data_IF_068377870823
#
_entry.id   IF_068377870823
#
_cell.length_a   1.000
_cell.length_b   1.000
_cell.length_c   1.000
_cell.angle_alpha   90.00
_cell.angle_beta   90.00
_cell.angle_gamma   90.00
#
_symmetry.space_group_name_H-M   'P 1'
#
loop_
_entity.id
_entity.type
_entity.pdbx_description
1 polymer ?
#
# COMPACT_ATOMS: atom_id res chain seq x y z
N UNK A 1 21.01 -3.90 -21.54
CA UNK A 1 19.65 -4.78 -22.09
C UNK A 1 18.38 -3.59 -22.78
N UNK A 2 17.71 -4.10 -23.62
CA UNK A 2 16.77 -2.92 -24.63
C UNK A 2 15.47 -3.47 -23.88
N UNK A 3 14.22 -2.29 -24.08
CA UNK A 3 13.04 -2.94 -24.30
C UNK A 3 12.34 -2.33 -22.55
N UNK A 4 11.53 -2.10 -22.13
CA UNK A 4 10.78 -1.31 -20.96
C UNK A 4 11.47 -2.04 -19.59
N UNK A 5 11.86 -1.10 -18.82
CA UNK A 5 12.18 -1.56 -17.56
C UNK A 5 10.90 -2.45 -16.61
N UNK A 6 10.86 -3.82 -16.21
CA UNK A 6 9.77 -4.28 -15.74
C UNK A 6 10.45 -4.23 -13.74
N UNK A 7 9.36 -3.21 -13.23
CA UNK A 7 9.24 -3.61 -11.58
C UNK A 7 9.49 -4.94 -10.97
N UNK A 8 10.32 -5.09 -9.83
CA UNK A 8 10.58 -6.65 -9.76
C UNK A 8 10.47 -6.48 -8.02
N UNK A 9 10.28 -7.25 -7.10
CA UNK A 9 10.44 -7.17 -5.57
C UNK A 9 11.65 -7.30 -4.99
N UNK A 10 11.92 -6.03 -4.10
CA UNK A 10 13.14 -6.22 -3.71
C UNK A 10 13.29 -7.12 -2.69
N UNK A 11 13.79 -8.61 -2.42
CA UNK A 11 13.23 -9.35 -1.90
C UNK A 11 14.59 -9.58 -0.65
N UNK A 12 14.52 -8.51 0.21
CA UNK A 12 15.13 -7.98 1.47
C UNK A 12 13.91 -8.01 2.88
N UNK A 13 14.77 -8.00 3.91
CA UNK A 13 13.61 -7.37 5.02
C UNK A 13 13.54 -6.45 5.03
N UNK A 14 11.80 -5.64 5.47
CA UNK A 14 12.04 -4.31 5.77
C UNK A 14 12.17 -4.22 7.20
N UNK A 15 13.05 -3.70 7.99
CA UNK A 15 13.16 -3.35 9.84
C UNK A 15 12.08 -2.43 9.87
N UNK A 16 11.21 -2.64 10.73
CA UNK A 16 9.72 -1.64 11.06
C UNK A 16 8.45 -2.59 10.74
N UNK A 17 8.40 -2.96 9.37
CA UNK A 17 7.71 -3.89 9.13
C UNK A 17 6.81 -4.92 9.84
N UNK A 18 5.98 -4.94 10.64
CA UNK A 18 5.19 -6.00 11.37
C UNK A 18 4.33 -6.51 10.81
N UNK A 19 4.35 -7.59 11.46
CA UNK A 19 2.97 -8.66 10.84
C UNK A 19 1.87 -8.38 12.09
N UNK A 20 0.52 -8.10 12.01
CA UNK A 20 -0.13 -7.29 12.59
C UNK A 20 -1.49 -8.65 12.72
N UNK A 21 -1.44 -9.38 11.37
CA UNK A 21 -2.77 -10.07 11.23
C UNK A 21 -1.60 -11.40 10.44
N UNK A 22 -1.84 -12.56 10.27
CA UNK A 22 -1.89 -13.59 9.51
C UNK A 22 -2.65 -14.84 9.59
N UNK A 23 -3.68 -15.00 8.17
CA UNK A 23 -4.18 -16.25 8.40
C UNK A 23 -4.21 -17.19 6.80
N UNK A 24 -4.48 -17.70 6.46
CA UNK A 24 -4.85 -18.94 5.20
C UNK A 24 -4.77 -17.75 3.95
N UNK A 25 -6.22 -16.85 4.20
CA UNK A 25 -6.39 -15.72 3.30
C UNK A 25 -5.60 -14.25 3.11
N UNK A 26 -5.35 -13.91 4.21
CA UNK A 26 -4.85 -12.38 3.90
C UNK A 26 -3.56 -12.48 4.98
N UNK A 27 -2.80 -11.20 4.51
CA UNK A 27 -1.69 -11.28 5.96
C UNK A 27 -2.08 -9.50 5.92
N UNK A 28 -2.00 -8.99 7.20
CA UNK A 28 -2.12 -7.79 7.39
C UNK A 28 -0.92 -7.06 8.30
N UNK A 29 -0.09 -6.15 7.18
CA UNK A 29 0.99 -5.32 8.08
C UNK A 29 1.27 -4.26 8.36
N UNK A 30 1.53 -4.09 9.02
CA UNK A 30 1.86 -2.20 9.23
C UNK A 30 2.99 -1.85 9.16
N UNK A 31 2.98 -1.21 7.46
CA UNK A 31 3.57 -0.55 6.93
C UNK A 31 4.59 0.65 6.87
N UNK A 32 5.71 0.71 7.22
CA UNK A 32 6.57 1.97 8.02
C UNK A 32 6.68 3.06 6.88
N UNK A 33 7.15 4.06 7.34
CA UNK A 33 6.95 5.47 6.14
C UNK A 33 8.40 4.93 5.73
N UNK A 34 8.61 5.62 4.29
CA UNK A 34 9.26 5.19 3.21
C UNK A 34 9.96 3.86 2.89
N UNK A 35 8.68 3.17 3.02
CA UNK A 35 8.29 1.73 2.06
C UNK A 35 7.27 1.74 1.05
N UNK A 36 7.71 1.18 -0.14
CA UNK A 36 6.36 1.02 -0.98
C UNK A 36 5.74 0.05 -0.78
N UNK A 37 4.28 0.33 -1.29
CA UNK A 37 2.97 -0.97 -1.07
C UNK A 37 3.66 -2.09 -1.86
N UNK A 38 4.14 -1.58 -3.21
CA UNK A 38 4.69 -2.69 -4.14
C UNK A 38 5.72 -2.10 -5.13
N UNK A 39 6.68 -3.08 -5.80
CA UNK A 39 7.85 -2.55 -6.57
C UNK A 39 6.91 -1.78 -7.61
N UNK A 40 7.76 -0.09 -8.24
CA UNK A 40 7.07 0.22 -9.31
C UNK A 40 8.06 1.45 -9.93
N UNK A 41 8.35 0.94 -11.30
CA UNK A 41 9.82 1.60 -12.10
C UNK A 41 10.06 2.69 -11.44
N UNK A 42 11.50 3.16 -10.87
CA UNK A 42 11.55 4.73 -10.89
C UNK A 42 11.81 4.39 -8.91
N UNK A 43 11.73 3.12 -8.05
CA UNK A 43 11.47 3.16 -6.82
C UNK A 43 12.39 2.66 -6.77
N UNK A 44 13.67 2.83 -6.13
CA UNK A 44 14.84 1.96 -5.40
C UNK A 44 14.88 1.40 -4.23
N UNK A 45 13.51 1.89 -3.32
CA UNK A 45 14.12 1.38 -2.10
C UNK A 45 13.18 -0.02 -1.40
N UNK A 46 13.16 -0.31 -0.37
CA UNK A 46 12.15 -1.19 0.15
C UNK A 46 10.65 -1.40 -0.43
N UNK A 47 10.24 -2.89 -0.57
CA UNK A 47 8.61 -2.31 -0.83
C UNK A 47 8.12 -3.56 0.09
N UNK A 48 6.83 -3.68 0.39
CA UNK A 48 5.79 -4.63 1.05
C UNK A 48 6.23 -5.92 0.48
N UNK A 49 6.13 -5.94 -0.71
CA UNK A 49 5.49 -7.25 -1.39
C UNK A 49 7.01 -7.84 -1.19
N UNK A 50 8.12 -7.36 -1.70
CA UNK A 50 9.60 -7.90 -1.14
C UNK A 50 9.88 -8.29 0.36
N UNK A 51 9.66 -7.15 0.99
CA UNK A 51 9.40 -7.83 2.57
C UNK A 51 8.92 -8.64 2.88
N UNK A 52 7.74 -9.24 2.38
CA UNK A 52 7.19 -10.23 2.82
C UNK A 52 7.46 -11.53 1.96
N UNK A 53 7.70 -11.61 0.63
CA UNK A 53 9.00 -12.41 0.00
C UNK A 53 9.80 -13.18 0.98
N UNK A 54 10.67 -11.97 2.08
CA UNK A 54 11.64 -12.27 2.74
C UNK A 54 11.52 -12.99 4.22
N UNK A 55 10.24 -12.93 4.48
CA UNK A 55 9.80 -13.06 5.30
C UNK A 55 9.30 -14.56 5.27
N UNK A 56 9.32 -14.83 4.27
CA UNK A 56 8.94 -16.23 3.69
C UNK A 56 7.18 -16.27 3.71
N UNK A 57 6.55 -15.23 2.97
CA UNK A 57 5.19 -15.36 2.81
C UNK A 57 4.89 -15.64 1.52
N UNK A 58 3.63 -16.40 0.81
CA UNK A 58 3.61 -16.50 0.08
C UNK A 58 2.14 -15.60 -0.52
N UNK A 59 2.20 -14.81 -1.28
CA UNK A 59 0.57 -13.73 -1.68
C UNK A 59 0.19 -14.71 -2.76
N UNK A 60 -0.61 -13.95 -2.99
CA UNK A 60 -1.87 -14.04 -4.34
C UNK A 60 -1.38 -13.84 -5.52
N UNK A 61 -0.89 -14.59 -6.79
CA UNK A 61 -0.22 -13.95 -7.96
C UNK A 61 -1.30 -13.36 -8.50
N UNK A 62 -2.58 -12.88 -8.18
CA UNK A 62 -3.81 -12.18 -9.14
C UNK A 62 -2.85 -10.61 -9.02
N UNK A 63 -3.16 -9.85 -10.06
CA UNK A 63 -3.02 -8.98 -10.41
C UNK A 63 -1.39 -8.78 -11.39
N UNK A 64 -1.31 -7.36 -11.71
CA UNK A 64 0.14 -6.98 -12.62
C UNK A 64 1.27 -8.05 -11.65
N UNK A 65 2.18 -7.94 -12.60
CA UNK A 65 3.21 -8.59 -11.95
C UNK A 65 4.13 -8.03 -11.05
N UNK A 66 4.49 -6.81 -10.84
CA UNK A 66 4.99 -5.84 -10.02
C UNK A 66 3.50 -5.63 -8.52
N UNK A 67 2.31 -5.64 -8.37
CA UNK A 67 1.74 -5.58 -7.41
C UNK A 67 0.68 -7.14 -7.08
N UNK A 68 0.92 -8.34 -7.58
CA UNK A 68 0.50 -9.28 -6.76
C UNK A 68 -0.16 -9.14 -5.83
N UNK A 69 -1.21 -9.71 -5.39
CA UNK A 69 -1.45 -9.78 -4.40
C UNK A 69 -2.23 -8.36 -3.64
N UNK A 70 -1.69 -7.31 -4.11
CA UNK A 70 -2.08 -5.89 -3.33
C UNK A 70 -3.53 -5.61 -4.40
N UNK A 71 -4.21 -5.28 -2.89
CA UNK A 71 -5.41 -4.95 -2.83
C UNK A 71 -5.77 -3.50 -2.55
N UNK A 72 -4.38 -3.01 -2.19
CA UNK A 72 -4.65 -1.09 -1.53
C UNK A 72 -3.54 -0.90 -1.52
N UNK A 73 -3.45 0.70 -1.64
CA UNK A 73 -1.79 1.15 -1.53
C UNK A 73 -2.15 2.27 -0.38
N UNK A 74 -0.82 2.01 -0.10
CA UNK A 74 -0.71 3.27 0.90
C UNK A 74 0.51 4.13 -0.09
N UNK A 75 0.34 5.33 0.37
CA UNK A 75 1.99 6.00 -0.45
C UNK A 75 3.12 5.72 0.28
N UNK A 76 4.59 6.39 -0.41
CA UNK A 76 5.54 5.45 0.39
C UNK A 76 5.99 6.44 1.91
N UNK A 77 5.63 7.61 2.15
CA UNK A 77 5.39 8.79 2.81
C UNK A 77 4.03 7.92 3.65
N UNK A 78 3.87 7.26 3.87
CA UNK A 78 2.20 6.97 4.74
C UNK A 78 2.72 5.95 5.04
N UNK A 79 2.41 5.54 6.73
CA UNK A 79 2.44 4.46 7.72
C UNK A 79 1.06 4.18 7.87
N UNK A 80 1.44 2.95 8.29
CA UNK A 80 -0.16 1.89 8.47
C UNK A 80 -0.45 0.77 8.13
N UNK A 81 -1.70 0.24 8.66
CA UNK A 81 -2.11 -1.25 8.19
C UNK A 81 -2.67 -1.07 6.60
N UNK A 82 -1.58 -2.60 6.27
CA UNK A 82 -2.12 -2.80 4.48
C UNK A 82 -2.40 -4.24 4.74
N UNK A 83 -3.25 -4.92 3.83
CA UNK A 83 -3.95 -5.60 3.61
C UNK A 83 -3.66 -6.55 2.72
N UNK A 84 -2.79 -7.60 2.22
CA UNK A 84 -2.22 -8.08 1.00
C UNK A 84 -3.14 -9.93 1.34
N UNK A 85 -3.85 -9.64 0.08
CA UNK A 85 -4.37 -11.27 -0.54
C UNK A 85 -3.06 -12.09 -0.30
N UNK A 86 -3.44 -12.90 0.11
CA UNK A 86 -2.62 -14.79 0.05
C UNK A 86 -3.64 -15.44 -0.61
N UNK A 87 -4.55 -15.19 -1.26
CA UNK A 87 -5.16 -16.15 -1.57
C UNK A 87 -6.24 -15.48 -2.95
N UNK A 88 -6.07 -16.24 -4.23
CA UNK A 88 -7.38 -15.88 -5.38
C UNK A 88 -8.39 -15.41 -4.85
N UNK A 89 -9.14 -15.80 -3.87
CA UNK A 89 -10.23 -15.96 -3.55
C UNK A 89 -10.54 -14.14 -2.33
N UNK A 90 -9.25 -14.15 -1.88
CA UNK A 90 -9.19 -13.25 -1.04
C UNK A 90 -9.22 -11.89 -1.70
N UNK A 91 -8.04 -11.77 -2.64
CA UNK A 91 -7.92 -10.98 -3.75
C UNK A 91 -9.22 -10.61 -4.61
N UNK A 92 -9.81 -11.63 -5.04
CA UNK A 92 -11.49 -11.00 -5.60
C UNK A 92 -12.26 -10.30 -4.63
N UNK A 93 -12.08 -10.77 -3.86
CA UNK A 93 -13.15 -10.17 -2.42
C UNK A 93 -13.09 -8.57 -2.00
N UNK A 94 -11.77 -8.83 -2.13
CA UNK A 94 -10.97 -7.27 -1.31
C UNK A 94 -11.07 -6.46 -2.37
N UNK A 95 -10.50 -6.72 -3.65
CA UNK A 95 -10.75 -5.67 -4.56
C UNK A 95 -11.95 -5.23 -4.93
N UNK A 96 -13.37 -6.07 -4.51
CA UNK A 96 -14.58 -5.57 -4.92
C UNK A 96 -14.93 -4.59 -3.78
N UNK A 97 -14.59 -5.07 -2.55
CA UNK A 97 -14.85 -4.29 -0.76
C UNK A 97 -13.86 -2.57 -1.24
N UNK A 98 -12.92 -2.69 -1.50
CA UNK A 98 -12.16 -1.77 -2.23
C UNK A 98 -12.65 -0.54 -3.19
N UNK A 99 -13.14 -1.30 -4.48
CA UNK A 99 -13.73 -0.49 -5.36
C UNK A 99 -15.57 -0.12 -5.00
N UNK A 100 -16.15 -1.05 -4.23
CA UNK A 100 -17.53 -0.43 -3.54
C UNK A 100 -17.64 0.10 -2.21
N UNK A 101 -16.52 0.47 -1.75
CA UNK A 101 -16.15 1.47 -0.79
C UNK A 101 -16.88 0.98 0.62
N UNK A 102 -16.51 -0.86 0.52
CA UNK A 102 -17.39 -0.73 2.01
C UNK A 102 -16.35 -1.08 3.15
N UNK A 103 -15.03 -1.03 2.60
CA UNK A 103 -13.97 -0.77 4.23
C UNK A 103 -13.95 0.05 4.28
N UNK A 104 -14.10 0.18 5.45
CA UNK A 104 -13.85 1.25 6.90
C UNK A 104 -12.15 2.15 6.62
N UNK A 105 -12.03 3.28 6.32
CA UNK A 105 -10.32 3.34 6.49
C UNK A 105 -10.53 4.79 7.44
N UNK A 106 -9.38 4.80 8.19
CA UNK A 106 -9.32 6.07 8.83
C UNK A 106 -7.69 6.39 8.65
N UNK A 107 -7.72 7.69 8.83
CA UNK A 107 -6.11 8.28 8.41
C UNK A 107 -5.94 9.51 9.18
N UNK A 108 -4.65 9.31 10.13
CA UNK A 108 -4.44 10.50 10.49
C UNK A 108 -3.09 11.37 9.72
N UNK A 109 -3.54 12.90 9.56
CA UNK A 109 -2.65 13.73 9.62
C UNK A 109 -1.89 14.38 10.65
N UNK A 110 -0.78 14.92 10.01
CA UNK A 110 -0.53 16.39 10.96
C UNK A 110 -0.69 17.53 9.57
N UNK A 111 -1.41 18.24 10.03
CA UNK A 111 -1.52 19.58 9.33
C UNK A 111 -0.87 20.81 9.99
N UNK A 112 -0.61 21.69 9.58
CA UNK A 112 -0.03 23.05 9.95
C UNK A 112 -1.35 24.40 9.92
N UNK A 113 -0.97 24.62 11.37
CA UNK A 113 -2.00 25.79 12.00
C UNK A 113 -3.56 24.58 12.93
N UNK A 114 -3.96 25.22 13.47
CA UNK A 114 -5.01 24.73 14.56
C UNK A 114 -6.60 24.71 13.55
N UNK A 115 -6.82 23.56 13.39
CA UNK A 115 -8.56 24.21 12.28
C UNK A 115 -9.51 24.79 13.01
N UNK A 116 -10.36 25.84 12.83
CA UNK A 116 -11.56 25.90 13.25
C UNK A 116 -12.83 25.67 12.58
N UNK A 117 -14.03 25.18 13.00
CA UNK A 117 -13.75 24.24 13.97
C UNK A 117 -12.75 22.98 14.18
N UNK A 118 -12.28 22.84 15.30
CA UNK A 118 -11.57 21.58 15.66
C UNK A 118 -12.10 20.23 14.49
N UNK A 119 -13.18 20.24 14.63
CA UNK A 119 -13.95 19.16 14.06
C UNK A 119 -14.50 19.83 13.02
N UNK A 120 -14.76 18.80 12.02
CA UNK A 120 -15.31 19.31 10.87
C UNK A 120 -15.31 18.21 9.33
N UNK A 121 -15.81 18.22 8.45
CA UNK A 121 -15.88 17.69 7.16
C UNK A 121 -15.33 18.95 6.23
N UNK A 122 -14.31 18.32 5.45
CA UNK A 122 -14.07 18.97 3.98
C UNK A 122 -14.21 18.03 3.17
N UNK A 123 -15.03 18.14 2.40
CA UNK A 123 -16.10 17.78 1.25
C UNK A 123 -15.11 18.27 0.45
N UNK A 124 -14.41 18.14 -0.40
CA UNK A 124 -13.39 18.92 -1.13
C UNK A 124 -12.17 17.90 -2.24
N UNK A 125 -12.90 17.81 -3.73
CA UNK A 125 -11.87 16.66 -4.82
C UNK A 125 -10.67 17.16 -4.21
N UNK A 126 -9.67 15.81 -4.39
CA UNK A 126 -7.89 16.30 -4.19
C UNK A 126 -7.08 15.86 -5.78
N UNK A 127 -6.35 16.93 -6.07
CA UNK A 127 -5.70 17.21 -7.11
C UNK A 127 -4.36 17.21 -7.10
N UNK A 128 -3.70 16.96 -8.26
CA UNK A 128 -2.04 17.94 -7.65
C UNK A 128 -2.16 19.60 -7.81
N UNK A 129 -1.21 19.92 -7.29
CA UNK A 129 -1.08 21.10 -7.25
C UNK A 129 -0.84 21.88 -8.66
N UNK A 130 -1.17 23.04 -9.06
CA UNK A 130 -1.35 23.50 -10.38
C UNK A 130 0.29 24.14 -11.14
N UNK A 131 1.25 24.75 -10.07
CA UNK A 131 2.97 24.46 -9.84
C UNK A 131 3.61 23.72 -9.62
N UNK A 132 2.56 22.64 -9.29
CA UNK A 132 3.54 21.38 -8.34
C UNK A 132 3.61 20.28 -8.70
N UNK A 133 4.09 19.24 -8.86
CA UNK A 133 3.76 17.96 -9.72
C UNK A 133 3.89 17.35 -8.34
N UNK A 134 3.26 17.56 -7.20
CA UNK A 134 3.12 16.44 -6.63
C UNK A 134 1.90 16.81 -5.57
N UNK A 135 1.11 15.73 -4.21
CA UNK A 135 -0.04 15.47 -3.52
C UNK A 135 -0.20 16.46 -2.66
#
# INVERSE_FOLDING_TARGET
RTGPREATPRVEPVPGMNIVHDDTEIVVVDKPAGVAAHPSVGWDGPDVVGGLAAAGYRISTSGAPERQGIVQRLDVGTSGLMVVAKSERAYTLLKQAFRDRTVDKTYHALVQGLPDPIEGTIDAPIGRHPNHDYK
#
